data_IF_176962772937
#
_entry.id   IF_176962772937
#
_cell.length_a   1.000
_cell.length_b   1.000
_cell.length_c   1.000
_cell.angle_alpha   90.00
_cell.angle_beta   90.00
_cell.angle_gamma   90.00
#
_symmetry.space_group_name_H-M   'P 1'
#
loop_
_entity.id
_entity.type
_entity.pdbx_description
1 polymer ?
#
# COMPACT_ATOMS: atom_id res chain seq x y z
N UNK A 1 9.99 20.46 0.03
CA UNK A 1 9.96 18.93 0.44
C UNK A 1 9.08 18.11 -0.63
N UNK A 2 10.43 17.64 -1.51
CA UNK A 2 9.49 16.93 -3.20
C UNK A 2 8.77 15.68 -2.11
N UNK A 3 7.39 15.95 -2.64
CA UNK A 3 6.29 14.83 -2.38
C UNK A 3 7.05 13.81 -3.54
N UNK A 4 8.00 12.58 -2.66
CA UNK A 4 8.17 11.10 -3.69
C UNK A 4 6.76 10.64 -3.40
N UNK A 5 6.38 11.01 -5.04
CA UNK A 5 5.01 10.19 -5.22
C UNK A 5 5.19 8.92 -4.72
N UNK A 6 4.94 8.19 -4.14
CA UNK A 6 4.79 6.37 -3.66
C UNK A 6 5.03 5.72 -5.41
N UNK A 7 6.02 5.69 -6.22
CA UNK A 7 5.54 4.85 -7.39
C UNK A 7 6.35 4.28 -6.83
N UNK A 8 6.20 2.77 -6.58
CA UNK A 8 5.63 1.12 -6.45
C UNK A 8 6.22 1.12 -7.93
N UNK A 9 7.27 -0.13 -7.83
CA UNK A 9 7.79 -0.94 -8.96
C UNK A 9 5.92 -1.45 -9.82
N UNK A 10 5.75 -0.65 -11.69
CA UNK A 10 4.86 -1.64 -11.51
C UNK A 10 4.04 -3.08 -11.44
N UNK A 11 4.95 -4.01 -10.83
CA UNK A 11 4.96 -5.66 -11.22
C UNK A 11 3.83 -5.49 -9.85
N UNK A 12 3.80 -4.45 -8.60
CA UNK A 12 2.68 -5.19 -7.76
C UNK A 12 1.38 -3.94 -7.96
N UNK A 13 1.49 -3.16 -8.67
CA UNK A 13 0.31 -2.92 -9.43
C UNK A 13 -0.68 -4.04 -10.47
N UNK A 14 0.22 -4.52 -10.90
CA UNK A 14 0.00 -5.98 -11.84
C UNK A 14 -0.67 -6.90 -10.65
N UNK A 15 -0.27 -6.89 -9.59
CA UNK A 15 -0.71 -7.90 -8.74
C UNK A 15 -1.84 -7.78 -8.02
N UNK A 16 -2.31 -6.54 -7.67
CA UNK A 16 -3.58 -5.79 -7.50
C UNK A 16 -4.50 -6.05 -8.21
N UNK A 17 -4.43 -5.53 -9.31
CA UNK A 17 -5.22 -5.93 -10.48
C UNK A 17 -5.62 -7.22 -11.24
N UNK A 18 -4.52 -8.12 -10.97
CA UNK A 18 -4.41 -10.04 -11.01
C UNK A 18 -5.62 -10.42 -10.07
N UNK A 19 -4.91 -10.05 -8.99
CA UNK A 19 -6.08 -10.86 -7.93
C UNK A 19 -7.14 -10.41 -7.85
N UNK A 20 -7.49 -9.10 -7.83
CA UNK A 20 -8.94 -8.87 -8.36
C UNK A 20 -9.61 -8.67 -9.54
N UNK A 21 -9.03 -9.57 -10.24
CA UNK A 21 -9.92 -9.79 -11.61
C UNK A 21 -10.09 -11.70 -11.66
N UNK A 22 -9.15 -12.25 -10.95
CA UNK A 22 -9.47 -13.24 -10.28
C UNK A 22 -10.43 -13.58 -9.74
N UNK A 23 -10.20 -12.61 -8.10
CA UNK A 23 -11.34 -12.99 -7.30
C UNK A 23 -12.96 -12.41 -8.18
N UNK A 24 -13.15 -11.69 -8.68
CA UNK A 24 -14.17 -11.39 -9.26
C UNK A 24 -14.72 -12.32 -10.86
N UNK A 25 -13.33 -12.86 -11.18
CA UNK A 25 -13.93 -14.13 -12.57
C UNK A 25 -13.96 -13.62 -13.60
N UNK A 26 -13.39 -12.06 -14.12
CA UNK A 26 -13.81 -11.04 -14.71
C UNK A 26 -12.46 -9.82 -15.27
N UNK A 27 -12.52 -9.26 -15.99
CA UNK A 27 -11.38 -8.72 -16.57
C UNK A 27 -11.56 -7.21 -15.61
N UNK A 28 -11.18 -6.24 -15.36
CA UNK A 28 -11.71 -5.31 -14.45
C UNK A 28 -11.20 -3.92 -15.55
N UNK A 29 -12.70 -3.18 -15.71
CA UNK A 29 -12.27 -2.36 -16.59
C UNK A 29 -11.25 -1.01 -15.84
N UNK A 30 -10.77 -0.24 -17.26
CA UNK A 30 -9.32 0.63 -16.53
C UNK A 30 -10.09 1.61 -15.19
N UNK A 31 -10.86 2.27 -15.18
CA UNK A 31 -11.53 2.77 -14.22
C UNK A 31 -11.14 1.91 -13.06
N UNK A 32 -11.70 0.67 -13.03
CA UNK A 32 -11.40 -0.65 -11.51
C UNK A 32 -9.90 -0.68 -11.39
N UNK A 33 -8.91 -0.84 -12.70
CA UNK A 33 -7.73 -0.67 -12.69
C UNK A 33 -7.15 0.40 -11.59
N UNK A 34 -7.72 1.48 -12.12
CA UNK A 34 -7.18 2.93 -11.35
C UNK A 34 -7.03 2.46 -10.16
N UNK A 35 -8.45 2.46 -9.83
CA UNK A 35 -9.04 2.12 -8.56
C UNK A 35 -8.19 1.45 -7.69
N UNK A 36 -8.01 -0.19 -8.01
CA UNK A 36 -7.24 -0.70 -7.74
C UNK A 36 -5.89 -0.33 -7.38
N UNK A 37 -5.53 0.37 -8.00
CA UNK A 37 -3.87 0.71 -7.67
C UNK A 37 -3.91 1.89 -6.55
N UNK A 38 -5.11 3.04 -6.47
CA UNK A 38 -4.77 3.63 -5.77
C UNK A 38 -5.14 3.40 -4.39
N UNK A 39 -6.01 2.11 -4.59
CA UNK A 39 -6.71 1.58 -2.86
C UNK A 39 -5.36 0.85 -2.35
N UNK A 40 -4.34 0.13 -3.01
CA UNK A 40 -2.94 -0.50 -3.04
C UNK A 40 -2.32 0.57 -2.49
N UNK A 41 -2.09 1.62 -3.09
CA UNK A 41 -0.94 2.58 -2.42
C UNK A 41 -1.55 3.07 -1.45
N UNK A 42 -2.57 3.49 -1.06
CA UNK A 42 -3.13 4.10 -0.11
C UNK A 42 -2.99 3.03 1.52
N UNK A 43 -3.53 1.80 1.27
CA UNK A 43 -3.32 0.75 2.23
C UNK A 43 -1.90 0.35 2.58
N UNK A 44 -0.42 0.50 2.04
CA UNK A 44 0.74 0.56 1.72
C UNK A 44 0.78 1.71 2.74
N UNK A 45 0.51 2.96 2.15
CA UNK A 45 0.54 4.36 3.07
C UNK A 45 0.19 3.81 4.41
N UNK A 46 -0.51 3.34 4.79
CA UNK A 46 -1.05 3.26 6.53
C UNK A 46 -0.57 2.07 7.12
N UNK A 47 0.16 1.47 6.53
CA UNK A 47 0.79 0.29 6.71
C UNK A 47 2.39 0.49 7.24
N UNK A 48 3.03 1.79 6.49
CA UNK A 48 3.65 2.19 6.57
C UNK A 48 4.21 3.11 7.96
N UNK A 49 2.84 3.79 8.33
CA UNK A 49 2.37 4.85 9.22
C UNK A 49 2.05 4.17 10.38
N UNK A 50 1.35 3.04 10.51
CA UNK A 50 1.06 2.02 11.54
C UNK A 50 2.87 1.55 11.91
N UNK A 51 3.41 0.72 11.23
CA UNK A 51 4.47 0.48 11.19
C UNK A 51 5.55 1.33 12.00
N UNK A 52 5.67 2.56 11.54
CA UNK A 52 6.44 3.70 12.29
C UNK A 52 6.17 4.20 13.46
N UNK A 53 4.95 3.90 13.68
CA UNK A 53 4.27 4.11 14.65
C UNK A 53 4.82 3.26 16.32
N UNK A 54 4.36 1.85 15.74
CA UNK A 54 4.24 1.21 16.87
C UNK A 54 6.25 0.80 16.83
N UNK A 55 7.26 1.58 15.70
CA UNK A 55 8.87 1.04 16.24
C UNK A 55 8.88 2.21 16.87
N UNK A 56 8.32 3.44 16.99
CA UNK A 56 8.45 4.57 17.83
C UNK A 56 7.81 4.49 19.48
N UNK A 57 6.73 3.50 19.35
CA UNK A 57 6.54 3.02 20.92
C UNK A 57 7.24 2.28 21.42
N UNK A 58 8.18 1.14 20.55
CA UNK A 58 8.82 -0.04 21.38
C UNK A 58 9.95 0.89 21.60
N UNK A 59 10.92 1.48 21.12
CA UNK A 59 11.89 2.37 21.18
C UNK A 59 12.10 3.38 22.50
N UNK A 60 10.82 3.92 22.44
CA UNK A 60 10.29 4.89 23.78
C UNK A 60 10.58 3.98 25.01
N UNK A 61 9.72 2.56 25.21
CA UNK A 61 9.68 1.69 26.12
C UNK A 61 11.03 0.99 26.48
N UNK A 62 11.68 1.01 25.52
CA UNK A 62 13.30 0.48 25.84
C UNK A 62 13.94 1.28 26.70
N UNK A 63 14.15 2.62 26.26
CA UNK A 63 14.69 3.85 26.79
C UNK A 63 14.32 4.64 28.30
N UNK A 64 13.14 3.43 28.89
CA UNK A 64 12.35 3.76 29.71
C UNK A 64 13.09 2.86 30.95
N UNK A 65 13.67 2.14 30.56
CA UNK A 65 14.21 0.60 31.94
C UNK A 65 15.90 1.31 31.93
#
# INVERSE_FOLDING_TARGET
>A
MNRQVFDYNQIFYNEAIMYMENLWQRKLTDHEKHLAIEVYKFGRKVEMESYYEKNVIDWQLQMSK
#
